data_IF_060430577025
#
_entry.id   IF_060430577025
#
_cell.length_a   1.000
_cell.length_b   1.000
_cell.length_c   1.000
_cell.angle_alpha   90.00
_cell.angle_beta   90.00
_cell.angle_gamma   90.00
#
_symmetry.space_group_name_H-M   'P 1'
#
loop_
_entity.id
_entity.type
_entity.pdbx_description
1 polymer ?
#
# COMPACT_ATOMS: atom_id res chain seq x y z
N UNK A 1 21.54 -9.12 -10.05
CA UNK A 1 20.83 -8.00 -10.63
C UNK A 1 19.40 -7.62 -9.58
N UNK A 2 19.07 -6.27 -9.53
CA UNK A 2 18.26 -5.57 -8.66
C UNK A 2 16.78 -6.49 -9.16
N UNK A 3 15.69 -6.69 -8.21
CA UNK A 3 14.57 -7.16 -8.83
C UNK A 3 13.79 -5.84 -8.93
N UNK A 4 13.16 -5.74 -10.07
CA UNK A 4 12.36 -4.99 -10.72
C UNK A 4 11.17 -4.27 -9.50
N UNK A 5 10.94 -3.02 -9.73
CA UNK A 5 9.81 -2.40 -8.39
C UNK A 5 8.60 -3.30 -8.82
N UNK A 6 8.29 -3.62 -9.95
CA UNK A 6 6.57 -4.47 -10.42
C UNK A 6 7.12 -6.07 -9.71
N UNK A 7 7.81 -6.43 -9.56
CA UNK A 7 8.03 -7.81 -8.66
C UNK A 7 7.94 -7.60 -7.47
N UNK A 8 8.58 -6.74 -6.80
CA UNK A 8 8.69 -6.46 -5.31
C UNK A 8 7.30 -6.17 -5.21
N UNK A 9 5.98 -5.61 -5.90
CA UNK A 9 5.21 -4.94 -5.59
C UNK A 9 4.36 -5.89 -5.83
N UNK A 10 4.45 -7.03 -6.36
CA UNK A 10 3.72 -8.36 -6.62
C UNK A 10 3.99 -9.10 -5.66
N UNK A 11 5.32 -9.18 -5.16
CA UNK A 11 5.42 -10.11 -3.58
C UNK A 11 5.01 -9.50 -2.85
N UNK A 12 4.94 -8.04 -2.67
CA UNK A 12 4.21 -7.64 -1.42
C UNK A 12 3.01 -7.46 -1.20
N UNK A 13 2.33 -7.83 -2.56
CA UNK A 13 0.73 -7.56 -2.95
C UNK A 13 0.02 -9.38 -2.16
N UNK A 14 1.21 -10.37 -2.38
CA UNK A 14 0.63 -11.77 -1.77
C UNK A 14 1.15 -11.63 -0.16
N UNK A 15 1.70 -11.22 0.05
CA UNK A 15 2.17 -10.69 1.50
C UNK A 15 0.46 -10.75 1.67
N UNK A 16 0.15 -8.78 1.37
CA UNK A 16 -1.03 -8.51 1.76
C UNK A 16 -2.39 -9.52 1.25
N UNK A 17 -2.41 -10.26 0.85
CA UNK A 17 -3.58 -11.25 0.46
C UNK A 17 -3.50 -12.43 1.43
N UNK A 18 -2.31 -12.68 1.77
CA UNK A 18 -2.13 -13.09 2.83
C UNK A 18 -3.01 -13.14 4.18
N UNK A 19 -2.37 -11.48 4.17
CA UNK A 19 -3.08 -10.89 5.90
C UNK A 19 -4.58 -11.06 5.48
N UNK A 20 -4.90 -10.02 4.32
CA UNK A 20 -6.45 -9.69 4.31
C UNK A 20 -7.39 -10.44 3.16
N UNK A 21 -6.78 -11.65 2.73
CA UNK A 21 -7.52 -12.60 1.96
C UNK A 21 -8.41 -11.90 1.16
N UNK A 22 -9.61 -11.94 1.35
CA UNK A 22 -10.82 -11.24 0.07
C UNK A 22 -10.75 -9.85 0.33
N UNK A 23 -10.69 -9.51 1.71
CA UNK A 23 -11.04 -8.09 2.02
C UNK A 23 -9.84 -6.94 1.29
N UNK A 24 -9.29 -7.70 0.83
CA UNK A 24 -8.48 -6.68 -0.12
C UNK A 24 -8.71 -6.43 -1.63
N UNK A 25 -8.27 -4.99 -1.64
CA UNK A 25 -9.52 -4.73 -3.11
C UNK A 25 -8.55 -4.08 -3.69
N UNK A 26 -7.87 -3.18 -3.33
CA UNK A 26 -6.70 -2.33 -4.22
C UNK A 26 -5.01 -1.91 -3.29
N UNK A 27 -4.42 -2.38 -4.13
CA UNK A 27 -3.38 -1.85 -3.46
C UNK A 27 -2.22 -0.47 -4.79
N UNK A 28 -1.78 0.51 -4.08
CA UNK A 28 -1.67 1.78 -5.00
C UNK A 28 -0.18 2.40 -4.44
N UNK A 29 0.42 1.85 -5.58
CA UNK A 29 1.59 2.57 -5.23
C UNK A 29 1.59 4.56 -5.54
N UNK A 30 2.17 5.61 -4.37
CA UNK A 30 1.75 6.67 -4.71
C UNK A 30 3.15 7.11 -4.17
N UNK A 31 3.16 8.80 -4.00
CA UNK A 31 4.18 9.52 -3.30
C UNK A 31 5.53 9.23 -4.74
N UNK A 32 7.15 9.79 -4.53
CA UNK A 32 7.93 9.87 -5.51
C UNK A 32 7.80 8.66 -6.24
N UNK A 33 7.77 7.55 -5.86
CA UNK A 33 8.06 6.04 -6.65
C UNK A 33 6.89 5.83 -7.90
N UNK A 34 5.91 6.65 -7.50
CA UNK A 34 4.69 6.66 -8.50
C UNK A 34 5.07 7.98 -9.32
N UNK A 35 5.23 9.16 -8.77
CA UNK A 35 5.96 10.25 -9.85
C UNK A 35 6.87 10.13 -10.38
N UNK A 36 8.01 9.00 -10.24
CA UNK A 36 8.65 8.71 -10.82
C UNK A 36 10.56 9.89 -10.24
N UNK A 37 10.09 10.68 -9.69
CA UNK A 37 11.55 11.25 -8.74
C UNK A 37 11.77 10.82 -7.05
N UNK A 38 12.04 9.23 -7.41
CA UNK A 38 12.43 8.91 -6.24
C UNK A 38 14.07 8.73 -6.56
N UNK A 39 14.60 8.32 -5.22
CA UNK A 39 15.84 8.60 -5.33
C UNK A 39 16.07 6.83 -4.76
N UNK A 40 16.93 6.08 -4.33
CA UNK A 40 17.42 4.93 -3.65
C UNK A 40 17.35 4.79 -2.67
N UNK A 41 17.07 5.63 -1.54
CA UNK A 41 16.87 5.75 -0.23
C UNK A 41 14.87 6.25 0.14
N UNK A 42 14.60 6.50 -1.13
CA UNK A 42 13.13 7.00 -0.90
C UNK A 42 12.65 5.90 -0.47
N UNK A 43 11.02 6.62 0.71
CA UNK A 43 10.14 5.52 1.39
C UNK A 43 8.80 5.32 -0.32
N UNK A 44 8.77 4.25 -0.03
CA UNK A 44 7.88 3.38 -1.07
C UNK A 44 6.64 3.90 -0.27
N UNK A 45 5.41 4.60 -1.01
CA UNK A 45 4.40 5.09 -0.24
C UNK A 45 3.19 4.27 -0.85
N UNK A 46 2.39 3.20 -0.08
CA UNK A 46 1.63 2.02 -0.44
C UNK A 46 0.45 2.50 0.29
N UNK A 47 -0.87 2.32 -0.64
CA UNK A 47 -1.84 2.62 -0.11
C UNK A 47 -2.61 1.05 -0.29
N UNK A 48 -3.31 0.43 0.60
CA UNK A 48 -4.29 -0.16 0.90
C UNK A 48 -5.17 -0.17 1.15
N UNK A 49 -6.07 -0.58 -0.03
CA UNK A 49 -8.04 -0.42 -0.20
C UNK A 49 -8.18 -1.90 0.53
N UNK A 50 -9.19 -1.54 1.44
CA UNK A 50 -10.05 -2.54 1.91
C UNK A 50 -11.15 -2.71 2.32
N UNK A 51 -12.23 -3.79 2.11
CA UNK A 51 -13.51 -3.37 2.77
C UNK A 51 -14.12 -3.95 3.74
N UNK A 52 -13.42 -3.24 4.52
CA UNK A 52 -13.40 -3.04 6.35
C UNK A 52 -13.74 -2.28 6.83
N UNK A 53 -14.27 -1.85 7.70
CA UNK A 53 -14.60 -0.60 8.06
C UNK A 53 -13.23 0.05 9.58
N UNK A 54 -13.12 1.05 9.71
CA UNK A 54 -11.98 1.51 10.27
C UNK A 54 -11.23 0.89 11.61
N UNK A 55 -12.61 0.15 12.34
CA UNK A 55 -12.25 -0.36 13.49
C UNK A 55 -11.51 -2.02 13.15
N UNK A 56 -12.25 -2.33 12.27
CA UNK A 56 -12.16 -3.87 11.99
C UNK A 56 -10.37 -3.46 10.84
N UNK A 57 -10.23 -2.82 10.27
CA UNK A 57 -8.87 -2.63 10.17
C UNK A 57 -7.62 -2.23 11.13
N UNK A 58 -8.14 -2.46 12.18
CA UNK A 58 -7.25 -1.70 13.14
C UNK A 58 -6.44 -3.33 13.85
N UNK A 59 -7.07 -4.67 13.80
CA UNK A 59 -7.43 -5.57 13.96
C UNK A 59 -5.93 -6.32 12.94
N UNK A 60 -6.07 -5.81 12.01
CA UNK A 60 -4.62 -6.42 11.19
C UNK A 60 -3.30 -5.56 10.93
N UNK A 61 -3.38 -4.13 12.07
CA UNK A 61 -2.46 -3.18 12.50
C UNK A 61 -0.96 -4.30 12.83
N UNK A 62 -0.56 -5.27 13.24
CA UNK A 62 0.10 -5.52 13.93
C UNK A 62 0.79 -6.68 12.87
N UNK A 63 -0.16 -7.69 12.56
CA UNK A 63 0.31 -8.23 11.51
C UNK A 63 0.95 -7.52 10.36
N UNK A 64 0.27 -6.61 9.92
CA UNK A 64 0.67 -5.64 8.68
C UNK A 64 2.15 -4.99 9.16
N UNK A 65 2.29 -4.71 9.95
CA UNK A 65 3.26 -3.59 10.66
C UNK A 65 4.03 -5.12 10.57
N UNK A 66 4.36 -6.45 11.29
CA UNK A 66 5.61 -7.32 11.48
C UNK A 66 5.83 -7.56 9.93
N UNK A 67 4.89 -7.73 9.24
CA UNK A 67 4.98 -8.19 7.56
C UNK A 67 5.94 -7.44 6.86
N UNK A 68 5.59 -6.22 7.12
CA UNK A 68 5.76 -4.88 6.13
C UNK A 68 7.37 -5.06 6.39
N UNK A 69 7.96 -4.99 8.28
CA UNK A 69 9.22 -4.86 8.85
C UNK A 69 9.55 -5.89 7.99
N UNK A 70 9.53 -7.40 8.02
CA UNK A 70 10.12 -8.77 7.63
C UNK A 70 10.42 -8.52 6.18
N UNK A 71 9.57 -7.47 5.25
CA UNK A 71 10.20 -7.67 3.99
C UNK A 71 10.68 -6.47 3.48
N UNK A 72 10.64 -5.43 4.36
CA UNK A 72 11.67 -4.52 3.71
C UNK A 72 13.06 -4.81 4.61
N UNK A 73 13.23 -5.79 5.23
CA UNK A 73 14.57 -6.27 6.36
C UNK A 73 15.38 -6.92 5.00
N UNK A 74 14.44 -8.00 4.25
CA UNK A 74 15.00 -8.96 3.10
C UNK A 74 15.37 -8.10 2.13
N UNK A 75 14.68 -7.25 1.96
CA UNK A 75 14.75 -6.83 0.47
C UNK A 75 15.45 -5.48 0.53
N UNK A 76 16.19 -5.09 1.79
CA UNK A 76 16.44 -3.61 2.10
C UNK A 76 15.30 -2.46 1.37
N UNK A 77 14.08 -2.67 1.89
CA UNK A 77 13.20 -1.87 1.39
C UNK A 77 12.92 -0.77 2.57
N UNK A 78 12.20 0.40 2.48
CA UNK A 78 11.37 1.11 3.04
C UNK A 78 9.96 1.61 2.67
N UNK A 79 9.26 0.24 2.76
CA UNK A 79 7.68 0.49 2.22
C UNK A 79 6.92 1.27 3.64
N UNK A 80 6.19 2.25 3.30
CA UNK A 80 5.45 2.98 4.39
C UNK A 80 4.06 2.22 3.80
N UNK A 81 3.46 1.32 4.39
CA UNK A 81 1.80 1.01 4.01
C UNK A 81 0.78 1.69 4.72
N UNK A 82 -0.21 1.99 4.41
CA UNK A 82 -1.25 2.89 4.54
C UNK A 82 -2.36 2.12 4.49
N UNK A 83 -3.27 1.48 5.16
CA UNK A 83 -4.52 0.43 5.49
C UNK A 83 -5.82 1.53 5.61
N UNK A 84 -6.76 1.61 4.38
CA UNK A 84 -7.62 2.52 4.93
C UNK A 84 -9.32 1.67 4.10
N UNK A 85 -10.06 2.16 4.44
CA UNK A 85 -11.38 1.34 4.28
C UNK A 85 -11.55 1.83 2.84
N UNK A 86 -11.58 1.22 1.51
CA UNK A 86 -12.23 1.05 0.61
C UNK A 86 -13.34 2.54 0.23
N UNK A 87 -14.12 2.27 0.54
CA UNK A 87 -15.55 3.13 1.01
C UNK A 87 -14.63 4.31 1.28
N UNK A 88 -14.35 4.78 2.78
CA UNK A 88 -14.11 5.87 3.19
C UNK A 88 -12.90 6.36 1.85
N UNK A 89 -12.42 5.71 1.26
CA UNK A 89 -11.15 5.99 0.28
C UNK A 89 -12.30 7.17 -0.90
N UNK A 90 -13.27 6.41 -1.14
CA UNK A 90 -13.80 6.84 -2.45
C UNK A 90 -14.60 7.87 -1.87
N UNK A 91 -15.00 8.44 -0.88
CA UNK A 91 -15.70 9.16 -0.42
C UNK A 91 -14.76 10.67 -0.13
N UNK A 92 -13.58 10.32 0.31
CA UNK A 92 -12.37 11.13 0.09
C UNK A 92 -12.27 11.90 -1.44
N UNK A 93 -12.18 11.11 -2.45
CA UNK A 93 -12.05 11.27 -3.72
C UNK A 93 -12.23 12.94 -3.94
N UNK A 94 -13.78 12.80 -3.40
CA UNK A 94 -14.75 13.97 -3.95
C UNK A 94 -14.17 15.59 -3.21
N UNK A 95 -13.10 14.86 -2.03
CA UNK A 95 -12.50 16.27 -1.20
C UNK A 95 -11.09 16.79 -1.63
N UNK A 96 -10.28 15.35 -1.64
CA UNK A 96 -9.36 15.79 -1.98
C UNK A 96 -8.62 15.53 -4.04
N UNK A 97 -8.34 16.45 -4.12
CA UNK A 97 -8.11 16.29 -5.78
C UNK A 97 -6.93 15.44 -6.05
N UNK A 98 -5.74 15.34 -4.81
CA UNK A 98 -4.86 13.99 -4.85
C UNK A 98 -5.29 12.32 -5.10
N UNK A 99 -6.43 12.41 -4.53
CA UNK A 99 -7.35 10.96 -4.51
C UNK A 99 -7.91 10.73 -6.18
N UNK A 100 -8.65 11.94 -6.28
CA UNK A 100 -9.40 12.16 -7.15
C UNK A 100 -8.58 11.81 -8.86
N UNK A 101 -7.07 12.34 -8.99
CA UNK A 101 -6.21 12.15 -9.50
C UNK A 101 -6.04 10.21 -10.09
N UNK A 102 -5.51 10.12 -8.42
CA UNK A 102 -5.33 8.64 -8.48
C UNK A 102 -6.75 7.53 -9.16
N UNK A 103 -7.85 7.95 -8.79
CA UNK A 103 -8.76 7.62 -9.61
C UNK A 103 -9.17 7.33 -10.85
N UNK A 104 -8.83 8.32 -11.59
CA UNK A 104 -8.92 8.71 -12.74
C UNK A 104 -7.99 8.06 -13.72
N UNK A 105 -6.80 7.45 -12.72
CA UNK A 105 -5.63 7.64 -13.52
C UNK A 105 -5.59 5.72 -13.34
#
# INVERSE_FOLDING_TARGET
MPVSMKTLLEQYTKILQKIYGKHLKSVILYGSYARGDYREDSDIDIMILLDLSDIDIKQYRHELAGETFDFNMDHDLDIKPIAKSEKHFLNWVDVYPFYANRKRG
#
